data_IF_375006321498
#
_entry.id   IF_375006321498
#
_cell.length_a   1.000
_cell.length_b   1.000
_cell.length_c   1.000
_cell.angle_alpha   90.00
_cell.angle_beta   90.00
_cell.angle_gamma   90.00
#
_symmetry.space_group_name_H-M   'P 1'
#
loop_
_entity.id
_entity.type
_entity.pdbx_description
1 polymer ?
#
# COMPACT_ATOMS: atom_id res chain seq x y z
N UNK A 1 2.90 -5.68 9.25
CA UNK A 1 2.83 -4.55 9.91
C UNK A 1 3.82 -4.51 11.23
N UNK A 2 4.28 -3.43 10.82
CA UNK A 2 5.78 -2.98 11.69
C UNK A 2 4.88 -2.10 12.90
N UNK A 3 4.11 -2.91 13.93
CA UNK A 3 3.83 -2.60 15.45
C UNK A 3 4.62 -2.91 16.26
N UNK A 4 4.70 -2.49 17.59
CA UNK A 4 5.40 -2.79 18.47
C UNK A 4 4.13 -2.72 20.02
N UNK A 5 4.56 -4.22 20.47
CA UNK A 5 3.55 -3.88 21.73
C UNK A 5 3.24 -3.07 22.78
N UNK A 6 2.11 -2.71 22.47
CA UNK A 6 1.99 -1.57 23.53
C UNK A 6 1.92 -1.38 25.19
N UNK A 7 2.77 -0.93 25.49
CA UNK A 7 3.18 -0.48 26.93
C UNK A 7 2.09 -0.08 27.92
N UNK A 8 1.81 -0.62 29.05
CA UNK A 8 0.87 -0.67 29.79
C UNK A 8 1.25 -0.10 31.51
N UNK A 9 0.95 -0.16 32.01
CA UNK A 9 1.54 0.09 33.52
C UNK A 9 1.51 -1.08 33.84
N UNK A 10 2.34 -1.34 34.17
CA UNK A 10 2.93 -2.43 35.33
C UNK A 10 3.78 -3.24 34.43
N UNK A 11 4.20 -3.01 33.09
CA UNK A 11 5.27 -2.97 32.29
C UNK A 11 6.45 -2.66 32.32
N UNK A 12 7.57 -2.85 32.11
CA UNK A 12 8.67 -2.81 32.98
C UNK A 12 9.94 -1.95 31.97
N UNK A 13 10.27 -0.85 32.73
CA UNK A 13 11.25 0.04 32.01
C UNK A 13 12.94 -0.56 32.49
N UNK A 14 13.44 -1.16 31.75
CA UNK A 14 14.73 -1.14 32.29
C UNK A 14 15.76 -0.25 31.91
N UNK A 15 16.52 0.60 33.12
CA UNK A 15 17.42 1.13 33.37
C UNK A 15 18.71 1.16 33.66
N UNK A 16 19.56 1.67 33.49
CA UNK A 16 20.67 1.35 33.64
C UNK A 16 21.86 2.38 34.64
N UNK A 17 20.88 3.03 35.21
CA UNK A 17 21.45 3.64 36.41
C UNK A 17 21.99 2.90 37.89
N UNK A 18 23.03 3.01 38.43
CA UNK A 18 22.86 2.06 39.13
C UNK A 18 22.12 2.20 40.60
N UNK A 19 21.53 1.38 40.80
CA UNK A 19 20.21 1.37 41.93
C UNK A 19 20.89 1.06 42.76
N UNK A 20 20.81 1.60 44.28
CA UNK A 20 21.34 1.13 45.51
C UNK A 20 20.28 0.04 46.19
N UNK A 21 20.44 -0.88 45.95
CA UNK A 21 20.00 -2.28 46.41
C UNK A 21 19.94 -2.79 47.55
N UNK A 22 19.25 -2.41 49.14
CA UNK A 22 19.84 -2.77 50.35
C UNK A 22 20.57 -4.09 50.96
N UNK A 23 20.79 -4.84 49.69
CA UNK A 23 21.44 -5.83 49.70
C UNK A 23 23.10 -5.43 50.26
N UNK A 24 23.85 -5.82 50.77
CA UNK A 24 25.10 -6.13 51.60
C UNK A 24 25.48 -7.56 51.28
N UNK A 25 26.67 -7.77 50.53
CA UNK A 25 27.60 -7.07 49.75
C UNK A 25 25.90 -6.43 48.72
N UNK A 26 26.88 -5.63 47.77
CA UNK A 26 26.28 -5.29 46.63
C UNK A 26 26.42 -6.46 45.40
N UNK A 27 25.51 -7.16 44.38
CA UNK A 27 25.37 -8.08 43.45
C UNK A 27 26.75 -7.74 42.84
N UNK A 28 27.60 -8.62 42.48
CA UNK A 28 28.54 -8.26 41.13
C UNK A 28 28.03 -8.07 39.82
N UNK A 29 28.15 -6.87 39.52
CA UNK A 29 27.71 -5.96 38.29
C UNK A 29 26.43 -7.05 37.66
N UNK A 30 25.35 -7.10 38.47
CA UNK A 30 23.98 -7.21 37.95
C UNK A 30 23.53 -5.78 37.65
N UNK A 31 22.99 -5.68 36.17
CA UNK A 31 22.31 -4.68 35.99
C UNK A 31 21.07 -4.75 36.74
N UNK A 32 20.84 -3.13 37.16
CA UNK A 32 19.36 -3.62 38.25
C UNK A 32 18.70 -3.95 37.25
N UNK A 33 17.34 -4.51 38.15
CA UNK A 33 16.56 -4.77 37.46
C UNK A 33 15.35 -3.90 37.23
N UNK A 34 14.83 -3.76 35.82
CA UNK A 34 13.64 -2.63 35.69
C UNK A 34 12.91 -2.71 36.32
N UNK A 35 12.11 -1.48 36.05
CA UNK A 35 10.77 -1.14 37.63
C UNK A 35 9.59 -0.68 36.73
N UNK A 36 8.36 -1.17 37.04
CA UNK A 36 7.53 -1.25 36.74
C UNK A 36 6.98 0.05 36.01
N UNK A 37 6.31 0.72 35.19
CA UNK A 37 5.84 1.93 34.92
C UNK A 37 4.34 2.09 35.51
N UNK A 38 4.55 3.27 36.40
CA UNK A 38 3.74 3.18 37.80
C UNK A 38 2.17 3.70 37.27
N UNK A 39 0.95 3.85 38.32
CA UNK A 39 0.37 4.57 37.77
C UNK A 39 0.07 6.33 37.80
N UNK A 40 -0.93 6.43 36.99
CA UNK A 40 -1.96 6.48 36.84
C UNK A 40 -2.05 5.51 34.98
N UNK A 41 -1.10 6.06 34.67
CA UNK A 41 -1.45 5.61 33.09
C UNK A 41 -2.47 6.09 32.42
N UNK A 42 -2.91 5.84 31.43
CA UNK A 42 -4.49 6.32 30.79
C UNK A 42 -5.55 5.34 31.72
N UNK A 43 -5.67 5.86 32.68
CA UNK A 43 -6.64 5.25 33.25
C UNK A 43 -8.32 4.77 32.54
N UNK A 44 -8.76 5.40 31.77
CA UNK A 44 -9.87 5.50 31.09
C UNK A 44 -9.58 4.42 29.82
N UNK A 45 -8.10 4.43 28.81
CA UNK A 45 -7.81 3.22 28.02
C UNK A 45 -7.35 2.09 28.20
N UNK A 46 -8.10 1.06 28.50
CA UNK A 46 -7.35 -0.15 28.91
C UNK A 46 -6.83 -0.93 27.71
N UNK A 47 -5.44 -1.49 27.93
CA UNK A 47 -4.70 -2.40 26.80
C UNK A 47 -4.68 -3.63 27.23
N UNK A 48 -5.39 -5.13 27.51
CA UNK A 48 -5.41 -6.02 27.83
C UNK A 48 -5.36 -5.93 29.19
N UNK A 49 -6.40 -5.38 29.75
CA UNK A 49 -7.20 -4.87 30.53
C UNK A 49 -6.46 -4.48 31.81
N UNK A 50 -5.20 -3.59 31.59
CA UNK A 50 -4.80 -2.92 32.14
C UNK A 50 -4.51 -1.02 31.66
N UNK A 51 -4.39 -0.55 32.32
CA UNK A 51 -4.59 1.44 31.75
C UNK A 51 -2.76 1.31 30.84
N UNK A 52 -3.28 1.82 29.72
CA UNK A 52 -2.41 1.93 28.72
C UNK A 52 -1.13 3.10 29.06
N UNK A 53 0.13 2.69 28.72
CA UNK A 53 0.86 3.62 29.32
C UNK A 53 1.71 4.61 27.79
N UNK A 54 1.38 6.02 28.30
CA UNK A 54 1.71 6.89 27.54
C UNK A 54 3.11 7.90 27.57
N UNK A 55 4.12 8.57 26.44
CA UNK A 55 4.91 9.10 26.91
C UNK A 55 4.35 10.49 28.24
N UNK A 56 5.59 10.51 28.98
CA UNK A 56 5.23 11.11 30.36
C UNK A 56 4.69 10.18 31.57
N UNK A 57 4.69 8.89 30.94
CA UNK A 57 4.22 8.12 32.48
C UNK A 57 5.35 7.67 32.52
N UNK A 58 5.87 7.37 33.90
CA UNK A 58 7.24 6.78 34.22
C UNK A 58 7.54 5.61 35.04
N UNK A 59 8.44 5.36 35.61
CA UNK A 59 9.14 4.31 36.32
C UNK A 59 9.90 4.85 37.45
N UNK A 60 10.52 4.76 38.76
CA UNK A 60 10.97 5.29 39.50
C UNK A 60 11.85 4.39 39.67
N UNK A 61 13.25 5.21 39.40
CA UNK A 61 14.54 4.71 39.27
C UNK A 61 14.93 4.59 41.22
N UNK A 62 15.09 3.72 41.66
CA UNK A 62 15.91 3.19 43.13
C UNK A 62 17.57 4.04 43.14
N UNK A 63 17.86 4.87 42.30
CA UNK A 63 18.98 5.61 43.02
C UNK A 63 19.21 5.84 44.76
N UNK A 64 19.99 6.82 45.44
CA UNK A 64 20.10 6.93 46.26
C UNK A 64 19.00 7.77 46.72
N UNK A 65 18.31 8.58 45.82
CA UNK A 65 17.21 9.35 45.74
C UNK A 65 16.16 9.11 45.01
N UNK A 66 15.14 8.54 45.05
CA UNK A 66 14.29 7.72 44.21
C UNK A 66 13.84 9.06 42.76
N UNK A 67 14.33 9.02 41.84
CA UNK A 67 14.30 9.44 40.38
C UNK A 67 13.10 8.90 39.60
N UNK A 68 12.70 9.49 39.15
CA UNK A 68 11.14 9.36 37.90
C UNK A 68 12.34 9.34 36.67
N UNK A 69 11.99 8.23 36.15
CA UNK A 69 12.13 7.96 34.71
C UNK A 69 11.39 8.52 33.51
N UNK A 70 10.76 9.49 33.53
CA UNK A 70 9.27 9.67 31.69
C UNK A 70 9.45 8.85 30.90
N UNK A 71 8.85 8.19 29.97
CA UNK A 71 9.11 8.14 29.18
C UNK A 71 9.05 8.91 28.35
N UNK A 72 10.25 9.27 27.40
CA UNK A 72 10.25 10.30 26.59
C UNK A 72 10.50 10.37 25.17
N UNK A 73 9.90 9.12 24.50
CA UNK A 73 9.34 8.52 22.97
C UNK A 73 7.97 7.69 23.57
N UNK A 74 7.16 7.74 22.17
CA UNK A 74 5.68 7.28 22.23
C UNK A 74 5.58 7.34 20.53
N UNK A 75 4.28 6.77 20.32
CA UNK A 75 3.50 6.63 18.63
C UNK A 75 2.29 7.95 18.75
N UNK A 76 3.32 9.04 18.06
CA UNK A 76 2.32 10.11 17.68
C UNK A 76 1.05 9.93 17.00
N UNK A 77 1.38 9.07 15.91
CA UNK A 77 -0.16 8.73 15.06
C UNK A 77 -1.32 8.28 15.85
N UNK A 78 -0.61 7.14 17.49
CA UNK A 78 -1.79 6.84 18.22
C UNK A 78 -1.74 7.40 19.39
N UNK A 79 -2.58 8.67 19.72
CA UNK A 79 -2.95 9.23 20.59
C UNK A 79 -3.71 8.58 21.93
N UNK A 80 -3.40 8.90 23.06
CA UNK A 80 -4.24 7.77 23.90
C UNK A 80 -4.35 9.24 25.11
N UNK A 81 -5.37 9.32 25.08
CA UNK A 81 -5.82 10.48 26.61
C UNK A 81 -4.85 11.68 26.05
N UNK A 82 -4.74 11.98 24.69
CA UNK A 82 -4.38 13.39 24.19
C UNK A 82 -2.54 13.37 23.99
N UNK A 83 -1.70 12.18 24.60
CA UNK A 83 -0.66 11.78 24.91
C UNK A 83 -0.24 10.90 23.99
N UNK A 84 0.88 10.81 23.00
CA UNK A 84 1.35 9.74 22.00
C UNK A 84 1.94 8.01 22.96
N UNK A 85 1.38 7.18 22.63
CA UNK A 85 1.14 6.10 23.36
C UNK A 85 2.57 5.05 23.21
N UNK A 86 2.93 4.87 24.18
CA UNK A 86 3.86 4.49 24.53
C UNK A 86 4.49 2.71 24.30
N UNK A 87 5.04 2.07 23.98
CA UNK A 87 5.65 0.79 23.55
C UNK A 87 6.52 0.58 23.96
N UNK A 88 6.77 -0.82 23.78
CA UNK A 88 8.08 -1.90 23.83
C UNK A 88 9.00 -1.29 22.81
N UNK A 89 10.28 -0.66 23.21
CA UNK A 89 11.70 -0.47 22.93
C UNK A 89 11.70 1.39 22.60
N UNK A 90 10.24 1.83 23.23
CA UNK A 90 10.27 3.21 23.93
C UNK A 90 11.51 3.65 24.69
N UNK A 91 11.97 5.17 24.47
CA UNK A 91 13.22 5.28 25.77
C UNK A 91 12.47 6.26 26.67
N UNK A 92 13.07 5.99 28.06
CA UNK A 92 13.07 7.08 28.91
C UNK A 92 14.11 7.91 29.44
N UNK A 93 13.80 9.24 29.95
CA UNK A 93 15.06 10.04 30.08
C UNK A 93 15.82 9.54 30.99
N UNK A 94 15.99 8.56 31.77
CA UNK A 94 17.49 7.99 32.06
C UNK A 94 18.16 7.28 31.07
N UNK A 95 19.81 7.73 30.66
CA UNK A 95 20.53 7.06 29.50
C UNK A 95 20.03 5.25 29.78
N UNK A 96 20.27 4.97 28.46
CA UNK A 96 20.24 3.36 28.14
C UNK A 96 19.12 3.11 28.82
N UNK A 97 17.45 3.54 28.99
CA UNK A 97 16.40 3.15 29.65
C UNK A 97 15.66 3.08 28.29
N UNK A 98 14.68 1.92 28.55
CA UNK A 98 13.72 1.10 27.76
C UNK A 98 12.38 0.66 28.30
N UNK A 99 11.37 0.56 27.73
CA UNK A 99 10.45 -0.16 27.70
C UNK A 99 10.52 -2.05 27.17
N UNK A 100 11.10 -2.49 27.97
CA UNK A 100 11.05 -3.97 28.20
C UNK A 100 9.96 -4.85 27.17
N UNK A 101 9.90 -6.05 26.76
CA UNK A 101 9.27 -6.99 26.37
C UNK A 101 8.81 -7.42 27.45
N UNK A 102 7.38 -8.15 28.08
CA UNK A 102 6.60 -8.57 26.53
C UNK A 102 5.73 -7.08 25.90
N UNK A 103 5.32 -6.21 26.55
CA UNK A 103 4.16 -5.52 27.14
C UNK A 103 2.76 -5.82 26.46
N UNK A 104 2.25 -5.42 25.91
CA UNK A 104 0.80 -6.44 25.47
C UNK A 104 1.17 -6.69 24.02
N UNK A 105 1.50 -8.28 24.01
CA UNK A 105 1.80 -8.90 22.39
C UNK A 105 0.69 -8.72 21.49
N UNK A 106 -0.71 -8.81 22.37
CA UNK A 106 -2.03 -8.49 21.46
C UNK A 106 -2.52 -7.24 20.56
N UNK A 107 -1.33 -6.27 21.33
CA UNK A 107 -2.12 -5.13 20.80
C UNK A 107 -0.71 -4.26 20.24
N UNK A 108 -0.55 -4.61 18.86
CA UNK A 108 0.43 -3.28 18.50
C UNK A 108 0.37 -2.18 17.82
N UNK A 109 0.80 -1.29 18.48
CA UNK A 109 1.04 -0.11 17.92
C UNK A 109 2.17 0.95 17.17
N UNK A 110 1.78 0.64 16.01
CA UNK A 110 2.92 0.82 14.88
C UNK A 110 3.12 2.70 14.66
N UNK A 111 4.20 3.23 14.66
CA UNK A 111 4.10 4.99 13.80
C UNK A 111 4.29 4.46 12.40
N UNK A 112 4.34 3.24 11.90
CA UNK A 112 3.81 3.05 10.30
C UNK A 112 2.58 3.01 10.04
N UNK A 113 2.27 4.40 9.37
CA UNK A 113 0.84 4.28 8.79
C UNK A 113 0.25 3.52 7.16
N UNK A 114 -0.78 3.47 6.53
CA UNK A 114 -1.00 3.18 5.86
C UNK A 114 -1.61 4.51 5.08
N UNK A 115 -1.58 5.09 3.42
CA UNK A 115 -2.12 5.85 2.86
C UNK A 115 -2.86 5.26 2.29
N UNK A 116 -4.27 5.88 1.65
CA UNK A 116 -4.74 5.35 0.96
C UNK A 116 -5.87 4.26 1.65
N UNK A 117 -6.88 3.65 0.78
CA UNK A 117 -7.61 2.44 1.35
C UNK A 117 -7.73 1.39 0.50
N UNK A 118 -6.52 0.63 0.95
CA UNK A 118 -6.39 -0.91 0.45
C UNK A 118 -7.84 -1.78 0.80
N UNK A 119 -8.49 -1.66 2.15
CA UNK A 119 -9.37 -2.45 2.69
C UNK A 119 -10.73 -2.46 1.45
N UNK A 120 -11.00 -0.90 0.86
CA UNK A 120 -12.16 -1.15 -0.13
C UNK A 120 -11.70 -0.82 -1.58
N UNK A 121 -10.50 -0.64 -1.72
CA UNK A 121 -9.49 -1.14 -3.32
C UNK A 121 -9.33 -2.72 -3.65
N UNK A 122 -9.16 -3.57 -2.20
CA UNK A 122 -9.42 -4.83 -2.31
C UNK A 122 -10.64 -5.37 -2.84
N UNK A 123 -11.57 -4.76 -2.20
CA UNK A 123 -13.58 -5.31 -2.29
C UNK A 123 -13.85 -4.88 -3.66
N UNK A 124 -12.95 -3.61 -4.30
CA UNK A 124 -13.63 -3.57 -5.39
C UNK A 124 -12.80 -4.46 -6.16
N UNK A 125 -11.72 -4.61 -6.32
CA UNK A 125 -11.17 -5.71 -7.14
C UNK A 125 -12.01 -6.90 -7.16
N UNK A 126 -11.81 -7.50 -6.21
CA UNK A 126 -12.77 -8.63 -5.74
C UNK A 126 -14.03 -8.67 -6.48
N UNK A 127 -14.88 -7.37 -6.72
CA UNK A 127 -16.16 -7.71 -7.57
C UNK A 127 -16.08 -7.37 -8.74
N UNK A 128 -15.15 -7.39 -9.51
CA UNK A 128 -14.75 -6.90 -10.75
C UNK A 128 -14.87 -8.04 -11.19
N UNK A 129 -14.40 -9.23 -10.62
CA UNK A 129 -14.63 -10.65 -11.64
C UNK A 129 -16.04 -10.60 -12.22
N UNK A 130 -17.19 -10.23 -11.68
CA UNK A 130 -18.52 -9.52 -11.99
C UNK A 130 -18.45 -8.66 -13.47
N UNK A 131 -18.44 -9.34 -14.51
CA UNK A 131 -18.63 -8.05 -15.59
C UNK A 131 -17.71 -8.48 -16.55
N UNK A 132 -16.70 -9.60 -16.24
CA UNK A 132 -15.78 -10.15 -17.39
C UNK A 132 -16.14 -11.07 -18.20
N UNK A 133 -16.87 -10.51 -19.77
CA UNK A 133 -18.26 -11.72 -19.84
C UNK A 133 -17.74 -11.60 -21.58
N UNK A 134 -16.90 -12.25 -21.74
CA UNK A 134 -16.36 -12.84 -23.40
C UNK A 134 -16.92 -13.50 -24.37
N UNK A 135 -16.96 -12.65 -24.89
CA UNK A 135 -17.79 -13.22 -26.26
C UNK A 135 -17.30 -14.81 -26.47
N UNK A 136 -18.48 -15.73 -26.97
CA UNK A 136 -18.27 -17.21 -26.83
C UNK A 136 -16.97 -17.45 -28.33
N UNK A 137 -16.28 -18.30 -28.28
CA UNK A 137 -15.22 -18.56 -29.09
C UNK A 137 -14.22 -17.50 -29.23
N UNK A 138 -13.96 -16.61 -28.16
CA UNK A 138 -13.08 -15.38 -27.89
C UNK A 138 -11.54 -16.63 -27.26
N UNK A 139 -10.64 -16.33 -27.95
CA UNK A 139 -9.26 -17.12 -27.18
C UNK A 139 -8.39 -16.27 -26.54
N UNK A 140 -7.14 -16.54 -25.78
CA UNK A 140 -6.28 -16.32 -25.85
C UNK A 140 -4.84 -16.09 -26.83
N UNK A 141 -3.78 -15.95 -26.67
CA UNK A 141 -3.17 -16.06 -27.88
C UNK A 141 -2.73 -17.46 -28.21
N UNK A 142 -2.60 -18.78 -27.22
CA UNK A 142 -2.41 -19.94 -27.44
C UNK A 142 -3.53 -20.38 -28.10
N UNK A 143 -4.80 -20.23 -28.55
CA UNK A 143 -6.05 -20.54 -28.55
C UNK A 143 -6.88 -21.02 -27.70
N UNK A 144 -6.72 -20.89 -26.16
CA UNK A 144 -7.58 -21.30 -25.10
C UNK A 144 -8.73 -20.25 -24.82
N UNK A 145 -10.06 -20.86 -24.46
CA UNK A 145 -10.90 -19.81 -24.14
C UNK A 145 -11.09 -19.13 -23.05
N UNK A 146 -11.47 -18.11 -23.34
CA UNK A 146 -11.41 -17.11 -22.72
C UNK A 146 -12.41 -17.01 -21.37
N UNK A 147 -12.63 -17.00 -20.47
CA UNK A 147 -13.42 -17.48 -19.06
C UNK A 147 -14.20 -16.59 -18.99
N UNK A 148 -15.47 -16.68 -18.60
CA UNK A 148 -16.25 -15.78 -17.45
C UNK A 148 -16.40 -15.23 -16.21
N UNK A 149 -16.12 -14.13 -15.54
CA UNK A 149 -16.23 -13.76 -14.36
C UNK A 149 -14.61 -14.55 -13.27
N UNK A 150 -13.80 -14.02 -14.65
CA UNK A 150 -12.23 -15.02 -14.36
C UNK A 150 -11.65 -13.60 -13.01
N UNK A 151 -10.91 -14.42 -11.97
CA UNK A 151 -10.34 -13.05 -10.91
C UNK A 151 -9.08 -11.89 -12.21
N UNK A 152 -9.00 -12.45 -12.87
CA UNK A 152 -8.10 -12.09 -14.23
C UNK A 152 -9.00 -10.90 -15.71
N UNK A 153 -7.99 -9.95 -15.72
CA UNK A 153 -8.51 -9.65 -16.96
C UNK A 153 -8.87 -10.23 -17.43
N UNK A 154 -9.53 -10.42 -18.94
CA UNK A 154 -9.96 -11.09 -20.12
C UNK A 154 -8.96 -11.15 -21.03
N UNK A 155 -8.46 -9.92 -21.17
CA UNK A 155 -7.72 -9.39 -22.57
C UNK A 155 -6.54 -8.69 -21.91
N UNK A 156 -5.64 -7.67 -22.73
CA UNK A 156 -4.33 -7.46 -22.61
C UNK A 156 -5.16 -6.16 -22.29
N UNK A 157 -5.73 -5.63 -21.21
CA UNK A 157 -6.50 -4.75 -20.99
C UNK A 157 -6.46 -3.85 -19.95
N UNK A 158 -5.46 -4.22 -18.86
CA UNK A 158 -5.35 -3.73 -18.02
C UNK A 158 -5.51 -2.01 -17.74
N UNK A 159 -5.39 -1.57 -18.33
CA UNK A 159 -5.35 -0.26 -17.92
C UNK A 159 -7.07 0.41 -17.69
N UNK A 160 -8.15 -0.91 -19.16
CA UNK A 160 -9.34 -0.45 -18.90
C UNK A 160 -9.84 -1.20 -17.73
N UNK A 161 -9.56 -2.03 -16.86
CA UNK A 161 -9.65 -2.91 -16.15
C UNK A 161 -9.59 -2.12 -14.73
N UNK A 162 -8.08 -1.48 -14.69
CA UNK A 162 -7.96 -0.46 -13.68
C UNK A 162 -9.03 0.49 -13.58
N UNK A 163 -9.19 1.25 -14.86
CA UNK A 163 -10.19 2.10 -14.76
C UNK A 163 -12.05 1.62 -14.52
N UNK A 164 -12.14 0.90 -14.53
CA UNK A 164 -13.45 -0.12 -14.20
C UNK A 164 -13.45 -0.04 -12.83
N UNK A 165 -12.45 -0.61 -12.26
CA UNK A 165 -12.43 -0.64 -10.90
C UNK A 165 -12.71 0.75 -10.29
N UNK A 166 -11.82 1.98 -10.32
CA UNK A 166 -12.21 3.51 -10.31
C UNK A 166 -13.57 3.62 -10.03
N UNK A 167 -14.37 3.63 -11.81
CA UNK A 167 -15.47 4.15 -11.79
C UNK A 167 -16.58 2.95 -11.31
N UNK A 168 -16.26 1.88 -10.67
CA UNK A 168 -17.17 0.74 -10.03
C UNK A 168 -17.12 1.47 -8.39
N UNK A 169 -16.03 1.93 -7.89
CA UNK A 169 -15.86 2.70 -6.66
C UNK A 169 -16.80 3.62 -6.76
N UNK A 170 -16.52 5.10 -7.79
CA UNK A 170 -16.63 6.22 -7.66
C UNK A 170 -18.43 6.43 -7.54
N UNK A 171 -18.78 5.49 -8.63
CA UNK A 171 -19.73 5.72 -8.95
C UNK A 171 -20.93 4.78 -8.60
N UNK A 172 -20.63 3.43 -8.32
CA UNK A 172 -21.52 1.84 -7.81
C UNK A 172 -22.16 1.61 -9.38
N UNK A 173 -21.65 2.18 -10.31
CA UNK A 173 -22.10 1.41 -11.62
C UNK A 173 -20.86 0.20 -12.34
N UNK A 174 -21.13 -0.98 -12.45
CA UNK A 174 -20.07 -1.89 -13.40
C UNK A 174 -20.72 -2.07 -14.62
N UNK A 175 -19.98 -1.31 -16.13
CA UNK A 175 -20.46 -1.48 -16.65
C UNK A 175 -20.19 -2.53 -17.46
N UNK A 176 -19.12 -3.55 -16.84
CA UNK A 176 -18.79 -4.56 -17.27
C UNK A 176 -17.23 -4.15 -18.61
N UNK A 177 -16.49 -5.56 -18.26
CA UNK A 177 -15.31 -5.00 -19.30
C UNK A 177 -15.60 -4.80 -20.82
N UNK A 178 -16.55 -5.63 -21.41
CA UNK A 178 -16.89 -5.63 -23.00
C UNK A 178 -17.37 -4.09 -22.85
N UNK A 179 -18.40 -3.92 -22.35
CA UNK A 179 -18.44 -2.47 -22.96
C UNK A 179 -17.54 -1.41 -22.54
N UNK A 180 -16.97 -1.55 -21.71
CA UNK A 180 -15.87 -0.36 -21.13
C UNK A 180 -14.78 -0.57 -22.42
N UNK A 181 -14.30 -1.82 -22.54
CA UNK A 181 -13.16 -1.61 -23.84
C UNK A 181 -14.18 -1.13 -25.11
N UNK A 182 -14.62 -1.93 -25.25
CA UNK A 182 -15.23 -1.67 -26.61
C UNK A 182 -15.73 0.26 -26.72
N UNK A 183 -15.92 0.99 -25.77
CA UNK A 183 -16.09 2.31 -25.76
C UNK A 183 -14.91 2.95 -25.69
N UNK A 184 -13.95 2.69 -24.89
CA UNK A 184 -12.39 2.86 -24.98
C UNK A 184 -12.08 2.76 -26.32
N UNK A 185 -11.87 1.85 -27.03
CA UNK A 185 -11.76 1.81 -28.41
C UNK A 185 -12.20 2.81 -29.25
N UNK A 186 -13.82 2.67 -29.48
CA UNK A 186 -14.31 4.00 -30.26
C UNK A 186 -14.20 5.54 -30.25
N UNK A 187 -13.57 5.47 -28.43
CA UNK A 187 -13.25 6.66 -28.73
C UNK A 187 -11.83 7.08 -28.58
N UNK A 188 -10.85 6.11 -29.34
CA UNK A 188 -9.36 5.95 -29.16
C UNK A 188 -8.91 6.03 -28.37
N UNK A 189 -9.05 5.61 -26.87
CA UNK A 189 -8.38 5.44 -25.50
C UNK A 189 -8.24 3.88 -25.45
N UNK A 190 -8.19 3.26 -26.33
CA UNK A 190 -7.87 2.21 -26.12
C UNK A 190 -7.27 1.43 -27.75
N UNK A 191 -6.15 0.64 -27.80
CA UNK A 191 -5.72 0.12 -28.97
C UNK A 191 -6.35 -1.26 -29.24
N UNK A 192 -6.60 -1.58 -30.42
CA UNK A 192 -7.42 -2.30 -31.41
C UNK A 192 -6.13 -2.80 -31.99
N UNK A 193 -5.23 -3.97 -32.16
CA UNK A 193 -4.41 -3.94 -33.41
C UNK A 193 -5.11 -4.54 -34.48
N UNK A 194 -4.68 -4.19 -35.85
CA UNK A 194 -5.28 -4.66 -37.01
C UNK A 194 -4.93 -6.09 -37.62
N UNK A 195 -5.85 -6.69 -37.70
CA UNK A 195 -6.06 -8.36 -38.71
C UNK A 195 -4.96 -8.23 -39.32
N UNK A 196 -4.07 -9.41 -39.07
CA UNK A 196 -2.84 -9.39 -39.55
C UNK A 196 -1.54 -8.86 -39.44
N UNK A 197 -1.66 -8.07 -38.33
CA UNK A 197 -0.71 -7.31 -37.71
C UNK A 197 0.32 -8.40 -36.31
N UNK A 198 1.20 -7.72 -36.32
CA UNK A 198 2.21 -8.53 -34.99
C UNK A 198 1.93 -7.92 -34.16
N UNK A 199 1.12 -8.34 -33.23
CA UNK A 199 0.49 -8.47 -31.51
C UNK A 199 2.02 -9.02 -30.89
N UNK A 200 1.76 -7.98 -29.27
CA UNK A 200 2.81 -8.77 -28.43
C UNK A 200 2.30 -10.18 -27.51
N UNK A 201 3.01 -10.79 -28.44
CA UNK A 201 3.08 -12.36 -28.44
C UNK A 201 2.59 -13.30 -29.63
N UNK A 202 2.27 -12.84 -30.72
CA UNK A 202 1.77 -13.78 -31.81
C UNK A 202 1.16 -12.79 -33.03
N UNK A 203 0.67 -12.90 -34.36
CA UNK A 203 -0.11 -12.85 -35.26
C UNK A 203 -1.69 -12.60 -34.84
N UNK A 204 -1.87 -11.40 -34.78
CA UNK A 204 -2.98 -11.08 -34.70
C UNK A 204 -4.38 -11.53 -36.00
N UNK A 205 -4.90 -12.24 -35.64
CA UNK A 205 -6.42 -12.84 -36.41
C UNK A 205 -7.93 -12.51 -36.08
N UNK A 206 -8.72 -12.60 -37.01
CA UNK A 206 -9.96 -12.53 -35.94
C UNK A 206 -10.64 -12.88 -34.92
N UNK A 207 -9.97 -14.41 -34.51
CA UNK A 207 -10.50 -15.19 -33.24
C UNK A 207 -10.02 -14.33 -32.07
N UNK A 208 -8.62 -13.77 -32.13
CA UNK A 208 -7.27 -13.67 -31.21
C UNK A 208 -7.45 -11.82 -31.12
N UNK A 209 -8.45 -11.07 -32.18
CA UNK A 209 -7.78 -10.04 -31.77
C UNK A 209 -8.32 -8.94 -30.38
N UNK A 210 -9.66 -8.96 -30.27
CA UNK A 210 -9.83 -8.81 -28.92
C UNK A 210 -9.17 -9.57 -27.74
N UNK A 211 -8.30 -10.43 -27.72
CA UNK A 211 -7.06 -10.90 -26.27
C UNK A 211 -6.01 -9.76 -26.75
N UNK A 212 -5.88 -9.17 -28.18
CA UNK A 212 -4.72 -8.16 -27.94
C UNK A 212 -5.23 -6.42 -27.76
N UNK A 213 -6.39 -6.44 -27.74
CA UNK A 213 -6.71 -5.19 -27.80
C UNK A 213 -7.23 -4.62 -26.16
N UNK A 214 -7.19 -3.32 -25.48
CA UNK A 214 -6.93 -2.95 -24.91
C UNK A 214 -5.53 -2.29 -23.98
N UNK A 215 -4.51 -1.66 -24.94
CA UNK A 215 -3.09 -1.18 -24.87
C UNK A 215 -4.12 0.35 -24.22
N UNK A 216 -3.57 0.77 -23.30
CA UNK A 216 -4.03 2.53 -22.52
C UNK A 216 -2.75 3.31 -22.69
N UNK A 217 -3.12 4.32 -22.60
CA UNK A 217 -1.82 5.62 -22.17
C UNK A 217 -2.77 6.17 -20.60
N UNK A 218 -1.85 6.73 -20.23
CA UNK A 218 -2.39 7.47 -18.78
C UNK A 218 -3.36 8.13 -19.15
N UNK A 219 -3.80 8.76 -20.46
CA UNK A 219 -4.98 9.59 -20.77
C UNK A 219 -6.04 9.14 -21.91
N UNK A 220 -5.28 7.70 -22.09
CA UNK A 220 -6.85 7.25 -22.52
C UNK A 220 -7.58 6.84 -21.44
N UNK A 221 -6.97 6.32 -20.54
CA UNK A 221 -7.28 5.83 -18.58
C UNK A 221 -8.06 7.42 -18.33
N UNK A 222 -7.28 8.69 -18.10
CA UNK A 222 -8.00 10.05 -17.93
C UNK A 222 -9.50 9.71 -18.84
N UNK A 223 -9.41 9.99 -19.77
CA UNK A 223 -10.63 9.58 -20.50
C UNK A 223 -11.93 8.58 -20.42
N UNK A 224 -11.20 7.54 -20.59
CA UNK A 224 -12.46 6.58 -19.64
C UNK A 224 -13.06 6.86 -18.85
N UNK A 225 -11.96 7.52 -17.70
CA UNK A 225 -12.61 7.78 -16.15
C UNK A 225 -13.56 8.53 -16.51
N UNK A 226 -13.39 9.41 -17.21
CA UNK A 226 -14.00 10.71 -17.61
C UNK A 226 -15.19 10.52 -18.23
N UNK A 227 -15.24 9.41 -19.53
CA UNK A 227 -16.04 9.51 -20.03
C UNK A 227 -17.56 8.36 -19.15
N UNK A 228 -16.91 8.12 -18.24
CA UNK A 228 -17.76 6.92 -17.26
C UNK A 228 -18.12 8.12 -15.63
N UNK A 229 -18.17 9.53 -15.94
CA UNK A 229 -18.44 10.16 -14.48
C UNK A 229 -17.16 10.21 -14.13
N UNK A 230 -16.11 9.84 -13.59
CA UNK A 230 -15.31 10.10 -13.10
C UNK A 230 -14.25 10.86 -13.20
N UNK A 231 -14.24 12.46 -13.20
CA UNK A 231 -13.11 12.98 -13.42
C UNK A 231 -11.90 12.72 -12.89
N UNK A 232 -10.87 12.98 -14.05
CA UNK A 232 -9.76 12.58 -13.63
C UNK A 232 -8.56 13.59 -14.78
N UNK A 233 -7.25 13.47 -14.03
CA UNK A 233 -5.98 13.78 -14.36
C UNK A 233 -4.67 13.73 -14.46
N UNK A 234 -3.86 13.51 -15.50
CA UNK A 234 -3.07 12.68 -15.50
C UNK A 234 -2.02 13.50 -14.80
N UNK A 235 -0.81 12.64 -13.83
CA UNK A 235 0.44 13.16 -13.50
C UNK A 235 1.73 12.55 -14.10
N UNK A 236 2.30 13.79 -14.47
CA UNK A 236 3.43 13.78 -15.22
C UNK A 236 4.62 13.13 -14.87
N UNK A 237 5.55 12.10 -15.35
CA UNK A 237 6.25 11.56 -14.60
C UNK A 237 7.62 12.76 -14.80
N UNK A 238 8.28 12.35 -13.87
CA UNK A 238 9.76 13.34 -13.43
C UNK A 238 10.98 12.64 -14.70
N UNK A 239 11.80 13.85 -14.39
CA UNK A 239 13.15 13.18 -15.96
C UNK A 239 13.46 12.15 -15.63
N UNK A 240 13.26 10.88 -14.68
CA UNK A 240 13.21 10.03 -14.84
C UNK A 240 12.79 8.56 -14.35
N UNK A 241 11.25 9.83 -14.71
CA UNK A 241 10.40 8.56 -15.23
C UNK A 241 9.17 8.99 -13.45
N UNK A 242 8.20 8.04 -13.57
CA UNK A 242 7.19 8.42 -12.16
C UNK A 242 7.73 8.02 -11.20
N UNK A 243 7.80 8.60 -9.78
CA UNK A 243 7.79 8.65 -8.38
C UNK A 243 6.94 8.23 -7.58
N UNK A 244 6.99 7.04 -6.99
CA UNK A 244 6.26 6.54 -5.87
C UNK A 244 5.74 8.25 -5.17
N UNK A 245 6.94 9.02 -4.69
CA UNK A 245 6.36 10.38 -3.52
C UNK A 245 5.28 11.07 -4.42
N UNK A 246 5.14 11.20 -6.18
CA UNK A 246 4.37 11.94 -6.92
C UNK A 246 2.97 11.18 -6.84
N UNK A 247 2.61 10.00 -6.20
CA UNK A 247 1.15 9.70 -6.32
C UNK A 247 0.65 9.99 -4.60
N UNK A 248 1.83 10.30 -3.54
CA UNK A 248 1.48 9.83 -2.37
C UNK A 248 -0.01 11.16 -2.07
N UNK A 249 0.48 12.03 -2.07
CA UNK A 249 -0.61 13.18 -2.33
C UNK A 249 -1.68 12.51 -2.98
N UNK A 250 -2.29 11.43 -3.82
CA UNK A 250 -3.18 11.54 -4.10
C UNK A 250 -3.87 10.33 -3.36
N UNK A 251 -3.21 9.12 -2.95
CA UNK A 251 -3.77 8.11 -2.09
C UNK A 251 -4.07 8.97 -0.58
N UNK A 252 -3.15 9.86 -0.23
CA UNK A 252 -3.61 10.57 0.90
C UNK A 252 -5.23 11.33 1.14
N UNK A 253 -5.10 11.98 0.00
CA UNK A 253 -6.72 12.62 -0.40
C UNK A 253 -7.94 11.30 -0.75
N UNK A 254 -7.69 9.80 -1.02
CA UNK A 254 -8.28 9.00 -1.14
C UNK A 254 -8.38 9.32 -2.02
N UNK A 255 -7.72 9.63 -3.38
CA UNK A 255 -7.84 9.68 -4.79
C UNK A 255 -7.97 8.32 -5.93
N UNK A 256 -8.35 7.96 -6.27
CA UNK A 256 -7.86 6.68 -7.37
C UNK A 256 -6.62 6.92 -8.14
N UNK A 257 -5.87 5.94 -8.04
CA UNK A 257 -4.47 5.88 -8.79
C UNK A 257 -4.92 5.12 -10.00
N UNK A 258 -3.92 5.09 -11.12
CA UNK A 258 -3.54 4.11 -11.93
C UNK A 258 -2.12 4.58 -12.64
N UNK A 259 -1.48 3.26 -11.98
CA UNK A 259 -0.01 3.07 -12.13
C UNK A 259 0.52 2.81 -13.81
N UNK A 260 1.26 3.42 -14.13
CA UNK A 260 1.72 2.68 -15.85
C UNK A 260 3.33 2.40 -15.33
N UNK A 261 3.67 1.13 -15.94
CA UNK A 261 5.16 1.22 -15.39
C UNK A 261 5.28 -0.68 -16.64
N UNK A 262 6.43 -0.83 -16.20
CA UNK A 262 6.55 -2.48 -16.93
C UNK A 262 6.52 -3.93 -16.25
N UNK A 263 6.06 -5.12 -15.78
CA UNK A 263 5.83 -5.73 -15.33
C UNK A 263 7.40 -6.54 -14.81
N UNK A 264 8.37 -6.19 -15.27
CA UNK A 264 9.45 -6.47 -14.70
C UNK A 264 9.86 -6.37 -13.08
N UNK A 265 9.86 -7.33 -12.24
CA UNK A 265 10.39 -7.68 -11.04
C UNK A 265 9.22 -7.42 -10.21
N UNK A 266 8.10 -7.06 -10.81
CA UNK A 266 6.56 -6.90 -9.68
C UNK A 266 6.29 -9.02 -9.73
N UNK A 267 5.63 -8.46 -8.30
CA UNK A 267 5.72 -10.26 -7.40
C UNK A 267 4.66 -10.85 -8.87
N UNK A 268 4.51 -11.91 -8.53
CA UNK A 268 3.44 -13.45 -9.37
C UNK A 268 4.20 -13.06 -10.99
N UNK A 269 4.75 -11.81 -11.69
CA UNK A 269 4.58 -11.89 -13.17
C UNK A 269 6.41 -12.88 -13.32
N UNK A 270 7.12 -13.38 -12.04
CA UNK A 270 8.34 -13.94 -12.82
C UNK A 270 9.83 -13.59 -13.61
N UNK A 271 10.03 -13.67 -14.60
CA UNK A 271 10.82 -12.69 -15.65
C UNK A 271 9.77 -12.67 -17.10
N UNK A 272 8.95 -12.21 -16.75
CA UNK A 272 7.87 -11.62 -17.30
C UNK A 272 7.98 -10.66 -17.74
N UNK A 273 8.12 -9.72 -19.17
CA UNK A 273 8.28 -7.99 -19.04
C UNK A 273 7.29 -7.71 -20.47
N UNK A 274 6.75 -6.50 -19.91
CA UNK A 274 6.27 -5.96 -20.96
C UNK A 274 5.13 -4.34 -20.06
N UNK A 275 4.72 -3.56 -21.27
CA UNK A 275 3.82 -2.43 -20.61
C UNK A 275 2.80 -2.92 -19.66
N UNK A 276 2.52 -2.32 -18.75
CA UNK A 276 1.31 -2.70 -17.93
C UNK A 276 0.53 -2.02 -16.77
N UNK A 277 -0.75 -1.56 -16.79
CA UNK A 277 -1.49 -0.91 -15.75
C UNK A 277 -1.93 -1.83 -14.45
N UNK A 278 -1.63 -0.33 -13.11
CA UNK A 278 -2.15 -1.52 -12.10
C UNK A 278 -3.22 -0.36 -11.41
N UNK A 279 -3.96 -0.37 -10.30
CA UNK A 279 -4.60 0.11 -9.56
C UNK A 279 -4.11 0.26 -8.47
N UNK A 280 -3.44 1.13 -7.69
CA UNK A 280 -2.40 1.66 -6.69
C UNK A 280 -3.66 2.16 -5.48
N UNK A 281 -3.60 1.10 -4.39
CA UNK A 281 -4.83 1.28 -3.95
C UNK A 281 -4.17 1.93 -2.49
N UNK A 282 -3.05 1.79 -1.59
CA UNK A 282 -2.06 2.26 -0.49
C UNK A 282 -0.70 2.53 -0.67
N UNK A 283 -0.27 3.13 -0.04
CA UNK A 283 1.02 2.53 0.76
C UNK A 283 1.59 2.31 2.16
N UNK A 284 2.11 1.69 2.35
CA UNK A 284 2.87 1.46 4.22
C UNK A 284 3.97 2.48 4.33
N UNK A 285 4.05 2.56 5.37
CA UNK A 285 5.35 3.47 5.91
C UNK A 285 6.19 2.85 7.05
N UNK A 286 7.38 3.17 7.36
CA UNK A 286 8.14 2.98 8.36
C UNK A 286 7.97 3.96 9.14
N UNK A 287 8.50 3.44 10.44
CA UNK A 287 8.31 4.28 11.69
C UNK A 287 9.72 5.86 11.61
N UNK A 288 10.17 5.47 10.29
CA UNK A 288 11.09 7.13 9.68
C UNK A 288 9.70 8.08 8.66
N UNK A 289 8.98 7.30 8.26
CA UNK A 289 8.03 8.54 7.34
C UNK A 289 8.28 7.46 5.87
N UNK A 290 9.59 6.65 5.63
CA UNK A 290 9.90 5.92 4.19
C UNK A 290 8.49 5.05 4.02
N UNK A 291 8.64 5.00 2.71
CA UNK A 291 7.30 4.22 1.90
C UNK A 291 7.97 2.77 1.86
N UNK A 292 7.92 2.05 2.19
CA UNK A 292 8.52 0.80 2.70
C UNK A 292 7.79 -0.46 1.58
N UNK A 293 6.55 -0.38 1.43
CA UNK A 293 5.85 -1.16 0.66
C UNK A 293 4.77 -0.15 0.02
N UNK A 294 4.06 -0.68 -1.30
CA UNK A 294 2.45 -0.45 -2.53
C UNK A 294 2.56 -1.54 -2.54
N UNK A 295 0.78 -0.88 -1.89
CA UNK A 295 -0.29 -2.03 -2.20
C UNK A 295 -1.49 -1.58 -3.35
N UNK A 296 -1.60 -2.58 -4.29
CA UNK A 296 -2.45 -2.27 -5.57
C UNK A 296 -2.68 -3.84 -5.84
N UNK A 297 -3.99 -3.17 -6.79
CA UNK A 297 -4.47 -4.67 -7.44
C UNK A 297 -4.21 -4.58 -9.05
N UNK A 298 -3.81 -6.00 -9.51
CA UNK A 298 -3.34 -6.57 -10.62
C UNK A 298 -4.20 -7.08 -11.00
N UNK A 299 -4.92 -7.09 -12.71
CA UNK A 299 -6.07 -7.60 -12.76
C UNK A 299 -4.64 -8.48 -14.12
N UNK A 300 -4.15 -8.14 -14.21
CA UNK A 300 -3.30 -9.03 -15.17
C UNK A 300 -2.76 -10.32 -14.79
N UNK A 301 -2.47 -10.59 -13.56
CA UNK A 301 -2.11 -12.11 -13.34
C UNK A 301 -3.92 -12.13 -12.04
N UNK A 302 -4.58 -11.21 -12.16
CA UNK A 302 -5.71 -11.71 -11.44
C UNK A 302 -5.62 -11.61 -10.27
N UNK A 303 -4.80 -10.84 -9.35
CA UNK A 303 -4.45 -10.67 -7.97
C UNK A 303 -4.86 -9.74 -7.16
N UNK A 304 -5.92 -9.53 -6.25
CA UNK A 304 -6.12 -8.25 -5.89
C UNK A 304 -5.10 -7.90 -4.80
N UNK A 305 -4.95 -6.69 -4.22
CA UNK A 305 -4.40 -6.24 -2.96
C UNK A 305 -3.27 -6.97 -2.78
N UNK A 306 -2.17 -7.11 -4.01
CA UNK A 306 -1.03 -7.30 -3.98
C UNK A 306 0.03 -6.34 -3.35
N UNK A 307 0.91 -6.82 -2.72
CA UNK A 307 2.19 -5.94 -1.80
C UNK A 307 3.84 -6.06 -2.28
N UNK A 308 3.82 -5.10 -3.17
CA UNK A 308 5.16 -4.93 -3.58
C UNK A 308 6.10 -4.10 -2.69
N UNK A 309 7.57 -4.68 -2.63
CA UNK A 309 8.29 -3.14 -1.91
C UNK A 309 8.39 -1.92 -2.84
N UNK A 310 8.83 -1.04 -1.94
CA UNK A 310 8.80 0.58 -2.68
C UNK A 310 9.74 0.50 -3.49
N UNK A 311 11.19 -0.36 -3.52
CA UNK A 311 11.98 -0.76 -4.53
C UNK A 311 11.83 -1.24 -6.11
N UNK A 312 10.68 -2.54 -5.67
CA UNK A 312 10.18 -3.24 -6.88
C UNK A 312 8.79 -2.77 -7.33
N UNK A 313 8.38 -1.68 -6.82
CA UNK A 313 7.78 -0.95 -7.33
C UNK A 313 8.27 0.22 -8.41
N UNK A 314 8.87 0.86 -7.77
CA UNK A 314 9.66 1.75 -8.28
C UNK A 314 10.62 1.30 -9.56
N UNK A 315 10.98 0.30 -9.76
CA UNK A 315 11.32 -0.60 -10.82
C UNK A 315 10.22 -0.87 -11.84
N UNK A 316 9.51 -0.72 -11.37
CA UNK A 316 8.32 -1.43 -12.39
C UNK A 316 7.85 0.24 -13.43
N UNK A 317 8.06 1.42 -12.41
CA UNK A 317 7.49 2.61 -13.29
C UNK A 317 8.57 3.46 -13.97
N UNK A 318 10.04 3.26 -13.11
CA UNK A 318 11.36 3.62 -13.94
C UNK A 318 11.56 2.72 -14.89
N UNK A 319 11.37 1.22 -15.11
CA UNK A 319 11.56 0.58 -16.67
C UNK A 319 10.43 0.72 -17.62
N UNK A 320 9.01 0.65 -17.13
CA UNK A 320 8.40 1.25 -18.15
C UNK A 320 8.87 2.57 -18.69
N UNK A 321 8.86 3.40 -17.61
CA UNK A 321 9.46 4.95 -18.33
C UNK A 321 10.70 4.51 -19.26
N UNK A 322 11.92 3.68 -18.96
CA UNK A 322 12.40 3.69 -19.83
C UNK A 322 11.81 3.17 -21.36
N UNK A 323 11.54 1.94 -20.99
CA UNK A 323 11.10 1.47 -22.67
C UNK A 323 10.15 2.57 -23.00
N UNK A 324 9.63 3.40 -22.90
CA UNK A 324 8.93 4.22 -23.28
C UNK A 324 9.63 4.53 -24.76
N UNK A 325 10.89 5.42 -23.59
CA UNK A 325 11.87 6.29 -24.14
C UNK A 325 12.35 6.15 -25.42
N UNK A 326 12.94 4.07 -25.53
CA UNK A 326 13.64 3.57 -25.89
C UNK A 326 12.65 3.48 -27.21
N UNK A 327 11.74 3.21 -27.18
CA UNK A 327 10.75 3.03 -28.15
C UNK A 327 10.21 4.41 -29.58
N UNK A 328 10.69 5.49 -28.51
CA UNK A 328 10.15 6.72 -29.25
C UNK A 328 9.21 7.50 -28.21
N UNK A 329 8.54 6.76 -27.22
CA UNK A 329 7.47 7.72 -26.94
C UNK A 329 7.69 7.90 -24.95
N UNK A 330 7.06 9.50 -25.30
CA UNK A 330 7.35 10.23 -23.63
C UNK A 330 6.91 9.06 -22.63
N UNK A 331 7.28 9.37 -21.58
CA UNK A 331 7.23 8.47 -20.20
C UNK A 331 6.03 8.47 -20.04
N UNK A 332 5.44 7.42 -19.79
CA UNK A 332 4.20 7.13 -18.79
C UNK A 332 3.63 7.48 -17.33
N UNK A 333 2.88 8.94 -17.79
CA UNK A 333 2.40 9.51 -16.70
C UNK A 333 1.27 8.62 -16.02
N UNK A 334 0.54 9.08 -14.70
CA UNK A 334 -0.42 7.53 -13.98
C UNK A 334 -1.96 8.71 -14.24
N UNK A 335 -2.66 8.28 -14.07
CA UNK A 335 -4.06 8.64 -13.99
C UNK A 335 -4.61 8.74 -12.45
N UNK A 336 -5.23 9.93 -12.42
CA UNK A 336 -5.34 9.79 -11.35
C UNK A 336 -6.98 10.77 -10.77
N UNK A 337 -7.72 10.00 -10.20
CA UNK A 337 -9.15 10.65 -10.29
C UNK A 337 -8.65 12.33 -9.23
N UNK A 338 -9.97 13.16 -9.84
CA UNK A 338 -9.81 14.95 -9.24
C UNK A 338 -10.70 14.60 -8.16
N UNK A 339 -11.51 13.55 -7.79
CA UNK A 339 -11.93 13.84 -6.45
C UNK A 339 -11.66 12.44 -5.74
N UNK A 340 -11.72 12.63 -4.49
CA UNK A 340 -11.67 11.26 -3.59
C UNK A 340 -12.63 10.48 -3.96
N UNK A 341 -12.43 9.20 -3.83
CA UNK A 341 -13.09 8.13 -4.38
C UNK A 341 -13.38 7.19 -3.21
N UNK A 342 -12.50 6.97 -2.68
CA UNK A 342 -12.10 6.04 -1.31
C UNK A 342 -12.53 6.68 0.04
#
# INVERSE_FOLDING_TARGET
MSGKPAARVGDTILCMLPQTVPATPPPPHAPPPGLPIMPPGAATVLIGGKPAARMGDFSNCLAPVPTPNPIMRGAFPVPIMNMPAARVSDSGTHPGSVIMPPGCPTVLIGLAGVTGNPRLGNQACQSMAAGRNPPPGSTDSGGNPLGSNTPGQSYNNCGVESSRQLVQQATGANPGQETMLNNAIANGNASQPAIGSAGSGGPVTAQNQAWYSGGTTSGGQVSILSNNGVPASRVAPAAGGMQLSQLETALSQGRGVIANGDVAGLPGWGTQTGAHAVTVTGYEYDDAGNITHVIYNDTGIGVCNQRATAAQFQNFLTTGANNAVANGFAPSGAAVTTNPIW
#
